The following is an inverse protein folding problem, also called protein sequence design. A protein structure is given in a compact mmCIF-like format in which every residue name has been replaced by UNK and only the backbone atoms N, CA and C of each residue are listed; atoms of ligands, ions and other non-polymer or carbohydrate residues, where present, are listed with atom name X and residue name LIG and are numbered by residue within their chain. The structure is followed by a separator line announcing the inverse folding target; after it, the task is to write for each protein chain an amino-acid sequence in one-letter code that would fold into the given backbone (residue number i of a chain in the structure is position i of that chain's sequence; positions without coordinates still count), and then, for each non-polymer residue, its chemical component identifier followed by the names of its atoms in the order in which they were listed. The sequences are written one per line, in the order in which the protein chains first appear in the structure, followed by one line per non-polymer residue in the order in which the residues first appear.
data_IF_541183845942
#
_entry.id   IF_541183845942
#
_cell.length_a   1.000
_cell.length_b   1.000
_cell.length_c   1.000
_cell.angle_alpha   90.00
_cell.angle_beta   90.00
_cell.angle_gamma   90.00
#
_symmetry.space_group_name_H-M   'P 1'
#
loop_
_entity.id
_entity.type
_entity.pdbx_description
1 polymer ?
#
# COMPACT_ATOMS: atom_id res chain seq x y z
N UNK A 1 8.47 2.43 -13.33
CA UNK A 1 9.28 3.02 -12.54
C UNK A 1 8.81 2.97 -11.31
N UNK A 2 9.01 3.65 -10.10
CA UNK A 2 8.02 3.41 -8.54
C UNK A 2 7.51 4.53 -8.18
N UNK A 3 7.65 5.42 -9.07
CA UNK A 3 7.34 6.78 -9.37
C UNK A 3 5.38 7.04 -9.70
N UNK A 4 5.94 5.38 -10.89
CA UNK A 4 4.39 5.52 -11.38
C UNK A 4 3.45 4.40 -10.65
N UNK A 5 3.61 3.93 -9.46
CA UNK A 5 2.59 3.33 -8.84
C UNK A 5 1.46 3.65 -8.40
N UNK A 6 0.30 3.63 -8.65
CA UNK A 6 -0.58 3.68 -8.17
C UNK A 6 -1.17 5.25 -8.58
N UNK A 7 -0.88 5.46 -9.99
CA UNK A 7 -1.32 6.61 -10.13
C UNK A 7 -1.97 6.93 -11.56
N UNK A 8 -3.16 7.69 -11.60
CA UNK A 8 -4.25 7.04 -12.91
C UNK A 8 -4.17 8.84 -13.56
N UNK A 9 -4.86 8.58 -14.56
CA UNK A 9 -5.36 9.92 -15.39
C UNK A 9 -7.15 9.84 -15.80
N UNK A 10 -7.54 10.66 -16.20
CA UNK A 10 -8.81 10.48 -17.22
C UNK A 10 -8.89 10.24 -18.42
N UNK A 11 -9.02 9.15 -18.81
CA UNK A 11 -9.17 8.69 -20.13
C UNK A 11 -10.33 8.40 -21.10
N UNK A 12 -10.42 8.96 -22.13
CA UNK A 12 -11.14 7.86 -23.33
C UNK A 12 -10.64 7.00 -23.27
N UNK A 13 -10.94 5.65 -23.37
CA UNK A 13 -9.61 4.26 -23.15
C UNK A 13 -9.94 3.75 -24.74
N UNK A 14 -10.80 3.71 -25.24
CA UNK A 14 -10.85 3.51 -27.05
C UNK A 14 -9.46 4.15 -27.78
N UNK A 15 -10.09 5.22 -27.63
CA UNK A 15 -9.33 7.00 -27.88
C UNK A 15 -8.10 6.60 -27.68
N UNK A 16 -7.85 6.84 -26.41
CA UNK A 16 -6.08 6.81 -25.98
C UNK A 16 -5.38 5.17 -26.43
N UNK A 17 -6.30 4.13 -26.48
CA UNK A 17 -5.49 3.11 -26.75
C UNK A 17 -4.68 3.39 -28.32
N UNK A 18 -5.68 3.33 -29.14
CA UNK A 18 -5.26 4.56 -30.57
C UNK A 18 -4.10 4.78 -30.46
N UNK A 19 -4.16 5.69 -29.99
CA UNK A 19 -2.77 6.60 -29.74
C UNK A 19 -1.73 6.14 -28.99
N UNK A 20 -1.93 5.03 -28.03
CA UNK A 20 -0.70 4.36 -27.79
C UNK A 20 -0.18 3.56 -29.18
N UNK A 21 -1.25 2.74 -29.88
CA UNK A 21 -1.24 1.84 -30.79
C UNK A 21 -0.10 2.75 -31.81
N UNK A 22 -0.74 3.50 -32.26
CA UNK A 22 -0.19 4.02 -33.37
C UNK A 22 1.07 4.82 -33.37
N UNK A 23 1.52 5.31 -31.65
CA UNK A 23 3.20 5.67 -31.56
C UNK A 23 3.99 4.94 -31.71
N UNK A 24 3.63 3.55 -31.34
CA UNK A 24 4.46 2.50 -30.94
C UNK A 24 4.69 1.74 -32.51
N UNK A 25 3.77 2.05 -33.04
CA UNK A 25 3.81 1.32 -34.67
C UNK A 25 4.68 2.02 -35.08
N UNK A 26 4.62 3.68 -35.34
CA UNK A 26 5.55 4.18 -35.35
C UNK A 26 6.93 4.62 -34.92
N UNK A 27 7.09 3.94 -33.86
CA UNK A 27 8.26 3.96 -33.37
C UNK A 27 9.08 2.67 -34.28
N UNK A 28 8.44 1.50 -33.77
CA UNK A 28 8.71 -0.01 -34.36
C UNK A 28 8.61 0.45 -36.37
N UNK A 29 8.43 1.10 -36.75
CA UNK A 29 8.55 1.00 -38.01
C UNK A 29 9.71 2.39 -38.39
N UNK A 30 9.91 2.59 -37.44
CA UNK A 30 11.23 3.66 -37.99
C UNK A 30 12.76 2.96 -37.46
N UNK A 31 12.39 1.87 -36.59
CA UNK A 31 13.82 0.79 -36.42
C UNK A 31 14.12 0.22 -37.64
N UNK A 32 15.32 0.10 -37.70
CA UNK A 32 16.49 -0.50 -38.45
C UNK A 32 16.89 -1.72 -37.74
N UNK A 33 17.74 -2.70 -38.75
CA UNK A 33 18.41 -3.97 -38.12
C UNK A 33 18.56 -3.48 -36.60
N UNK A 34 18.10 -4.72 -35.50
CA UNK A 34 18.17 -4.72 -34.09
C UNK A 34 17.40 -3.74 -33.57
N UNK A 35 16.25 -3.77 -34.21
CA UNK A 35 15.23 -2.23 -33.53
C UNK A 35 15.09 -2.83 -31.96
N UNK A 36 14.52 -1.55 -31.27
CA UNK A 36 14.62 -1.52 -29.50
C UNK A 36 13.71 -0.31 -29.86
N UNK A 37 12.49 -0.56 -28.68
CA UNK A 37 11.48 0.40 -28.36
C UNK A 37 11.25 0.06 -27.47
N UNK A 38 11.08 1.25 -26.56
CA UNK A 38 11.72 1.68 -24.73
C UNK A 38 10.24 2.20 -24.72
N UNK A 39 9.13 1.55 -23.75
CA UNK A 39 7.93 2.45 -23.24
C UNK A 39 8.45 2.90 -22.03
N UNK A 40 8.53 4.03 -21.35
CA UNK A 40 8.50 3.86 -19.92
C UNK A 40 7.46 4.83 -19.40
N UNK A 41 6.87 5.03 -18.26
CA UNK A 41 5.91 5.25 -17.32
C UNK A 41 6.40 5.51 -15.93
N UNK A 42 6.26 7.07 -15.67
CA UNK A 42 6.69 7.90 -14.52
C UNK A 42 5.78 8.78 -14.15
N UNK A 43 5.99 9.31 -12.99
CA UNK A 43 5.13 10.33 -12.71
C UNK A 43 5.62 11.37 -11.72
N UNK A 44 5.42 12.83 -11.67
CA UNK A 44 5.83 13.83 -10.87
C UNK A 44 4.84 14.08 -9.85
N UNK A 45 4.54 15.15 -9.28
CA UNK A 45 3.12 15.34 -8.39
C UNK A 45 1.72 16.28 -8.97
N UNK A 46 2.01 16.32 -10.21
CA UNK A 46 0.91 16.98 -11.65
C UNK A 46 0.71 16.12 -12.57
N UNK A 47 1.63 15.57 -13.34
CA UNK A 47 1.92 14.45 -14.31
C UNK A 47 1.87 13.05 -14.35
N UNK A 48 1.20 12.20 -15.23
CA UNK A 48 1.66 11.43 -15.85
C UNK A 48 2.46 11.51 -16.97
N UNK A 49 3.65 10.57 -16.88
CA UNK A 49 4.75 10.89 -18.26
C UNK A 49 4.64 9.08 -18.54
N UNK A 50 4.66 9.18 -20.05
CA UNK A 50 4.35 8.35 -20.80
C UNK A 50 5.52 8.61 -21.79
N UNK A 51 6.60 7.90 -22.23
CA UNK A 51 7.85 7.92 -22.94
C UNK A 51 7.48 6.98 -23.90
N UNK A 52 7.70 7.19 -25.14
CA UNK A 52 8.12 5.69 -26.49
C UNK A 52 9.31 6.31 -26.96
N UNK A 53 10.30 5.91 -26.86
CA UNK A 53 12.00 5.54 -27.38
C UNK A 53 11.82 4.88 -28.33
N UNK A 54 12.45 5.21 -29.49
CA UNK A 54 13.54 3.90 -30.59
C UNK A 54 14.45 4.40 -31.00
N UNK A 55 15.15 3.78 -31.63
CA UNK A 55 16.71 3.59 -31.48
C UNK A 55 16.40 3.67 -33.47
N UNK A 56 15.59 4.04 -33.82
CA UNK A 56 15.68 4.24 -34.72
C UNK A 56 16.05 4.87 -36.19
N UNK A 57 15.48 5.25 -37.50
CA UNK A 57 16.81 6.03 -38.43
C UNK A 57 16.31 7.62 -37.87
N UNK A 58 15.30 8.15 -37.07
CA UNK A 58 15.23 9.35 -36.89
C UNK A 58 14.44 10.61 -37.43
N UNK A 59 14.04 11.62 -37.58
CA UNK A 59 13.26 12.86 -38.25
C UNK A 59 13.98 13.95 -38.31
N UNK A 60 14.02 14.19 -39.98
CA UNK A 60 15.12 15.51 -39.83
C UNK A 60 14.18 16.80 -39.09
N UNK A 61 15.04 17.62 -38.95
CA UNK A 61 14.67 19.00 -38.35
C UNK A 61 13.66 20.02 -38.74
N UNK A 62 13.90 19.73 -40.06
CA UNK A 62 12.47 20.71 -40.96
C UNK A 62 11.43 19.90 -41.15
N UNK A 63 11.17 18.29 -40.60
CA UNK A 63 9.98 17.68 -40.60
C UNK A 63 9.46 17.99 -39.41
N UNK A 64 10.33 17.61 -38.25
CA UNK A 64 9.27 18.18 -36.72
C UNK A 64 8.25 18.84 -36.23
N UNK A 65 8.61 20.57 -37.23
CA UNK A 65 7.29 21.65 -36.71
C UNK A 65 5.96 21.02 -37.28
N UNK A 66 6.29 19.90 -38.46
CA UNK A 66 4.98 19.60 -39.07
C UNK A 66 4.22 18.53 -39.19
N UNK A 67 4.58 17.59 -38.22
CA UNK A 67 4.32 16.43 -37.59
C UNK A 67 3.00 16.33 -37.11
N UNK A 68 2.16 17.80 -36.30
CA UNK A 68 1.23 17.67 -35.60
C UNK A 68 -0.07 18.03 -36.44
N UNK A 69 0.59 18.69 -37.93
CA UNK A 69 -0.21 18.98 -39.17
C UNK A 69 -0.59 17.77 -39.71
N UNK A 70 -2.24 17.95 -39.95
CA UNK A 70 -3.25 17.48 -41.14
C UNK A 70 -2.90 16.94 -42.39
N UNK A 71 -2.53 15.51 -42.48
CA UNK A 71 -2.13 15.19 -44.02
C UNK A 71 -0.59 14.89 -44.06
N UNK A 72 0.25 15.73 -42.76
CA UNK A 72 1.45 15.59 -42.86
C UNK A 72 2.04 14.26 -42.75
N UNK A 73 2.68 13.04 -43.41
CA UNK A 73 3.37 11.89 -43.41
C UNK A 73 4.28 11.73 -43.81
N UNK A 74 5.57 10.92 -42.61
CA UNK A 74 6.65 10.74 -43.67
C UNK A 74 6.89 9.42 -44.56
N UNK A 75 5.70 8.74 -44.40
CA UNK A 75 5.49 7.22 -45.19
C UNK A 75 4.89 7.37 -46.80
N UNK A 76 5.22 7.21 -47.99
CA UNK A 76 4.79 6.97 -49.42
C UNK A 76 3.35 5.96 -49.68
N UNK A 77 2.81 5.45 -48.18
CA UNK A 77 1.55 5.32 -47.88
C UNK A 77 0.56 5.50 -46.91
N UNK A 78 1.17 6.35 -46.13
CA UNK A 78 0.29 7.13 -44.92
C UNK A 78 -0.51 7.94 -45.09
N UNK A 79 -2.07 8.63 -44.45
CA UNK A 79 -2.38 9.45 -44.64
C UNK A 79 -1.98 10.74 -43.92
N UNK A 80 -0.88 10.44 -43.14
CA UNK A 80 -0.88 12.09 -41.89
C UNK A 80 -1.17 12.18 -40.80
N UNK A 81 -2.49 11.29 -40.63
CA UNK A 81 -3.41 11.48 -39.27
C UNK A 81 -3.23 11.02 -37.84
N UNK A 82 -1.83 9.85 -38.15
CA UNK A 82 -1.47 9.26 -36.77
C UNK A 82 -1.36 10.05 -35.80
N UNK A 83 -0.14 10.68 -36.10
CA UNK A 83 0.35 11.99 -34.89
C UNK A 83 -0.68 13.22 -34.79
N UNK A 84 -1.63 13.49 -35.62
CA UNK A 84 -2.08 14.59 -35.91
C UNK A 84 -3.73 14.23 -35.07
N UNK A 85 -4.08 13.54 -34.86
CA UNK A 85 -5.16 12.52 -34.12
C UNK A 85 -4.75 12.44 -32.62
N UNK A 86 -3.67 11.62 -32.40
CA UNK A 86 -2.69 11.54 -30.63
C UNK A 86 -2.70 12.96 -30.49
N UNK A 87 -2.36 14.05 -31.45
CA UNK A 87 -2.23 15.54 -30.69
C UNK A 87 -3.77 16.12 -30.00
N UNK A 88 -4.76 15.83 -31.04
CA UNK A 88 -6.07 16.24 -30.74
C UNK A 88 -6.65 15.52 -29.59
N UNK A 89 -6.48 14.20 -29.58
CA UNK A 89 -7.04 13.42 -28.01
C UNK A 89 -6.16 13.74 -27.01
N UNK A 90 -4.67 14.25 -27.28
CA UNK A 90 -4.28 14.04 -26.19
C UNK A 90 -3.97 15.75 -25.44
N UNK A 91 -4.35 16.44 -26.40
CA UNK A 91 -5.16 17.83 -26.05
C UNK A 91 -6.32 17.99 -25.34
N UNK A 92 -7.62 16.93 -26.05
CA UNK A 92 -8.58 17.32 -25.01
C UNK A 92 -8.71 16.69 -23.88
N UNK A 93 -7.51 15.62 -22.95
CA UNK A 93 -7.41 15.67 -21.81
C UNK A 93 -6.31 16.47 -20.93
N UNK A 94 -6.34 18.07 -21.66
CA UNK A 94 -5.33 18.88 -21.15
C UNK A 94 -4.20 17.59 -20.77
N UNK A 95 -3.71 17.36 -21.44
CA UNK A 95 -2.12 16.60 -21.91
C UNK A 95 -1.35 17.49 -22.93
N UNK A 96 0.15 17.02 -23.30
CA UNK A 96 0.52 17.55 -24.10
C UNK A 96 1.37 16.24 -24.26
N UNK A 97 2.03 16.37 -26.19
CA UNK A 97 2.65 15.54 -26.55
C UNK A 97 3.94 16.38 -27.38
N UNK A 98 5.02 15.66 -27.03
CA UNK A 98 6.38 16.40 -27.21
C UNK A 98 7.27 15.46 -27.85
N UNK A 99 7.79 15.58 -29.23
CA UNK A 99 9.08 14.81 -30.10
C UNK A 99 9.99 15.53 -30.40
N UNK A 100 10.91 14.70 -29.85
CA UNK A 100 12.36 15.14 -29.86
C UNK A 100 13.12 13.72 -30.74
N UNK A 101 13.85 13.85 -31.73
CA UNK A 101 14.56 13.28 -32.69
C UNK A 101 15.83 13.66 -33.32
N UNK A 102 16.56 12.71 -33.80
CA UNK A 102 17.72 13.25 -34.17
C UNK A 102 18.37 12.04 -35.19
N UNK A 103 18.60 12.52 -36.52
CA UNK A 103 18.59 11.54 -37.46
C UNK A 103 19.86 10.59 -37.32
N UNK A 104 19.62 9.16 -38.17
CA UNK A 104 20.30 8.21 -37.46
C UNK A 104 20.73 7.80 -36.14
N UNK A 105 19.96 8.35 -34.95
CA UNK A 105 20.20 7.98 -33.53
C UNK A 105 18.52 7.83 -33.49
N UNK A 106 17.54 7.93 -33.52
CA UNK A 106 16.52 7.61 -33.22
C UNK A 106 14.88 8.42 -32.90
N UNK A 107 14.05 8.36 -32.52
CA UNK A 107 12.99 9.18 -31.90
C UNK A 107 12.01 9.21 -29.94
N UNK A 108 12.08 10.18 -29.88
CA UNK A 108 11.87 9.92 -28.10
C UNK A 108 10.56 10.56 -28.33
N UNK A 109 8.72 10.22 -28.24
CA UNK A 109 7.82 10.61 -28.14
C UNK A 109 7.43 10.87 -26.49
N UNK A 110 7.18 12.23 -26.12
CA UNK A 110 7.02 12.00 -24.81
C UNK A 110 5.08 12.67 -24.45
N UNK A 111 4.69 11.66 -23.71
CA UNK A 111 3.17 12.25 -23.65
C UNK A 111 2.84 12.99 -22.25
N UNK A 112 2.34 13.90 -21.99
CA UNK A 112 2.27 14.02 -20.43
C UNK A 112 0.76 14.14 -20.00
N UNK A 113 0.01 13.64 -19.32
CA UNK A 113 -1.31 13.32 -18.79
C UNK A 113 -1.79 14.47 -17.65
N UNK A 114 -2.37 15.25 -16.88
CA UNK A 114 -2.76 15.63 -15.50
C UNK A 114 -2.85 14.40 -14.62
N UNK A 115 -2.55 13.59 -13.22
CA UNK A 115 -2.96 13.43 -12.54
C UNK A 115 -4.20 13.61 -12.09
N UNK A 116 -5.15 12.35 -12.16
CA UNK A 116 -6.50 12.05 -11.47
C UNK A 116 -6.25 11.36 -9.94
N UNK A 117 -7.42 11.75 -9.33
CA UNK A 117 -7.41 11.05 -8.33
C UNK A 117 -7.34 9.41 -7.82
N UNK A 118 -6.83 8.50 -6.99
CA UNK A 118 -6.80 7.82 -7.05
C UNK A 118 -8.01 6.91 -7.03
N UNK A 119 -9.07 6.22 -7.73
CA UNK A 119 -10.36 5.79 -7.50
C UNK A 119 -10.50 5.24 -6.18
N UNK A 120 -11.72 4.92 -5.53
CA UNK A 120 -12.08 4.88 -4.18
C UNK A 120 -12.06 3.51 -3.98
N UNK A 121 -12.40 2.65 -4.92
CA UNK A 121 -12.16 0.97 -5.02
C UNK A 121 -11.21 0.74 -5.24
N UNK A 122 -9.90 1.41 -5.58
CA UNK A 122 -8.87 0.95 -5.71
C UNK A 122 -7.89 0.37 -4.32
N UNK A 123 -7.10 -0.69 -4.48
CA UNK A 123 -6.12 -0.83 -3.72
C UNK A 123 -4.73 -0.56 -4.09
N UNK A 124 -4.19 0.42 -3.32
CA UNK A 124 -2.79 1.29 -3.52
C UNK A 124 -1.92 0.33 -2.95
N UNK A 125 -2.67 -0.31 -1.82
CA UNK A 125 -1.03 -0.78 -0.51
C UNK A 125 -2.23 -1.88 0.30
N UNK A 126 -1.44 -2.99 0.67
CA UNK A 126 -2.01 -4.02 1.19
C UNK A 126 -1.31 -3.65 2.74
N UNK A 127 -1.75 -3.74 4.01
CA UNK A 127 -1.42 -3.61 5.38
C UNK A 127 -2.07 -4.96 5.91
N UNK A 128 -0.85 -5.46 6.67
CA UNK A 128 -0.74 -6.54 6.83
C UNK A 128 -0.95 -6.29 8.49
N UNK A 129 -1.83 -7.11 9.45
CA UNK A 129 -1.17 -7.03 10.70
C UNK A 129 0.08 -8.15 11.08
N UNK A 130 0.69 -7.95 12.17
CA UNK A 130 2.16 -8.92 12.44
C UNK A 130 0.81 -10.24 13.26
N UNK A 131 1.66 -11.47 13.15
CA UNK A 131 0.50 -12.24 14.13
C UNK A 131 -0.70 -12.59 13.50
N UNK A 132 -0.77 -12.50 12.26
CA UNK A 132 -2.31 -12.90 11.57
C UNK A 132 -2.70 -13.58 10.72
N UNK A 133 -3.23 -14.26 10.02
CA UNK A 133 -3.33 -15.16 9.05
C UNK A 133 -4.08 -14.32 8.06
N UNK A 134 -3.62 -15.00 6.68
CA UNK A 134 -3.67 -14.01 5.35
C UNK A 134 -4.72 -15.62 4.58
N UNK A 135 -5.63 -14.91 4.69
CA UNK A 135 -6.58 -15.95 3.94
C UNK A 135 -6.85 -15.52 2.13
N UNK A 136 -5.91 -16.63 1.29
CA UNK A 136 -6.74 -16.49 0.05
C UNK A 136 -8.02 -17.51 -0.52
N UNK A 137 -8.49 -17.15 -1.51
CA UNK A 137 -9.87 -17.63 -2.19
C UNK A 137 -9.57 -17.81 -3.32
N UNK A 138 -8.81 -18.61 -4.42
CA UNK A 138 -8.70 -18.43 -5.79
C UNK A 138 -8.47 -19.66 -6.00
N UNK A 139 -8.79 -20.06 -6.81
CA UNK A 139 -8.71 -21.81 -7.82
C UNK A 139 -7.64 -21.40 -8.85
N UNK A 140 -6.96 -20.44 -9.10
CA UNK A 140 -6.08 -20.58 -9.88
C UNK A 140 -4.76 -20.69 -9.17
N UNK A 141 -4.00 -21.35 -9.20
CA UNK A 141 -2.95 -22.17 -9.06
C UNK A 141 -1.79 -20.92 -9.45
N UNK A 142 -1.62 -20.21 -10.34
CA UNK A 142 -0.46 -18.85 -10.59
C UNK A 142 -1.11 -17.66 -9.58
N UNK A 143 -2.02 -17.27 -9.47
CA UNK A 143 -2.28 -16.44 -8.27
C UNK A 143 -1.68 -16.83 -7.47
N UNK A 144 -2.02 -18.01 -6.93
CA UNK A 144 -1.70 -18.53 -5.43
C UNK A 144 0.11 -18.25 -5.24
N UNK A 145 0.63 -18.92 -6.54
CA UNK A 145 2.04 -18.60 -6.27
C UNK A 145 2.58 -17.43 -6.50
N UNK A 146 1.79 -16.38 -7.35
CA UNK A 146 2.11 -14.85 -7.02
C UNK A 146 2.04 -14.63 -5.51
N UNK A 147 0.70 -14.93 -5.02
CA UNK A 147 0.52 -14.59 -3.18
C UNK A 147 1.81 -15.21 -2.53
N UNK A 148 2.10 -16.61 -2.61
CA UNK A 148 3.13 -17.19 -2.00
C UNK A 148 4.58 -16.19 -1.94
N UNK A 149 5.39 -16.31 -3.41
CA UNK A 149 6.21 -15.25 -3.80
C UNK A 149 6.22 -13.79 -2.88
N UNK A 150 5.18 -13.26 -2.98
CA UNK A 150 5.27 -12.02 -2.48
C UNK A 150 5.26 -11.81 -1.12
N UNK A 151 4.48 -12.93 -0.47
CA UNK A 151 4.12 -13.25 1.13
C UNK A 151 5.33 -13.86 1.89
N UNK A 152 6.21 -14.65 1.57
CA UNK A 152 6.69 -15.76 2.22
C UNK A 152 7.63 -15.30 3.26
N UNK A 153 8.62 -14.21 2.77
CA UNK A 153 9.82 -13.42 3.50
C UNK A 153 9.06 -12.38 4.81
N UNK A 154 7.61 -11.57 4.75
CA UNK A 154 6.78 -11.14 5.17
C UNK A 154 6.59 -11.63 6.08
N UNK A 155 6.07 -13.26 5.91
CA UNK A 155 5.10 -13.80 6.83
C UNK A 155 6.49 -14.92 7.71
N UNK A 156 7.22 -15.07 7.21
CA UNK A 156 8.27 -15.51 8.19
C UNK A 156 8.47 -14.11 8.96
N UNK A 157 8.85 -13.15 8.82
CA UNK A 157 9.37 -12.25 10.04
C UNK A 157 8.49 -11.65 10.56
N UNK A 158 7.40 -11.74 10.52
CA UNK A 158 6.43 -11.35 11.35
C UNK A 158 4.94 -12.12 11.86
N UNK A 159 5.74 -13.43 11.61
CA UNK A 159 4.54 -14.54 12.25
C UNK A 159 3.24 -14.48 11.65
N UNK A 160 3.49 -13.94 10.55
CA UNK A 160 1.87 -14.19 9.55
C UNK A 160 1.82 -15.51 8.81
N UNK A 161 0.73 -16.20 9.00
CA UNK A 161 0.14 -17.51 8.19
C UNK A 161 -0.31 -17.17 7.16
N UNK A 162 0.00 -17.73 5.99
CA UNK A 162 -0.62 -17.97 4.74
C UNK A 162 -1.21 -19.25 4.08
N UNK A 163 -2.99 -19.19 4.47
CA UNK A 163 -3.80 -20.51 3.96
C UNK A 163 -4.41 -19.95 2.77
N UNK A 164 -4.33 -20.91 2.13
CA UNK A 164 -4.90 -21.32 0.45
C UNK A 164 -6.21 -22.06 0.47
N UNK A 165 -7.52 -21.40 0.20
CA UNK A 165 -8.30 -22.12 -0.22
C UNK A 165 -8.79 -21.88 -2.06
N UNK A 166 -9.49 -22.92 -2.01
CA UNK A 166 -10.01 -23.32 -3.53
C UNK A 166 -11.25 -23.55 -3.36
N UNK A 167 -12.04 -23.12 -2.45
CA UNK A 167 -13.19 -23.79 -2.38
C UNK A 167 -13.83 -23.44 -1.62
N UNK A 168 -15.24 -22.68 -1.17
CA UNK A 168 -16.20 -21.96 -0.50
C UNK A 168 -16.24 -22.80 0.77
N UNK A 169 -16.47 -23.92 1.10
CA UNK A 169 -17.05 -24.53 2.07
C UNK A 169 -15.84 -24.91 2.62
N UNK A 170 -14.77 -24.93 2.27
CA UNK A 170 -13.50 -25.16 3.19
C UNK A 170 -13.32 -23.89 3.99
N UNK A 171 -13.39 -22.75 3.34
CA UNK A 171 -13.40 -21.48 3.77
C UNK A 171 -13.72 -21.19 4.47
N UNK A 172 -15.11 -21.54 4.40
CA UNK A 172 -16.46 -21.01 5.62
C UNK A 172 -15.69 -21.81 6.61
N UNK A 173 -16.12 -23.34 6.56
CA UNK A 173 -15.55 -24.24 7.57
C UNK A 173 -14.45 -23.56 8.60
N UNK A 174 -13.80 -23.21 7.88
CA UNK A 174 -12.24 -23.09 8.87
C UNK A 174 -12.53 -21.49 9.69
N UNK A 175 -13.42 -20.49 9.13
CA UNK A 175 -13.44 -19.26 9.15
C UNK A 175 -14.16 -19.21 10.61
N UNK A 176 -15.34 -20.22 10.43
CA UNK A 176 -16.33 -20.75 11.92
C UNK A 176 -15.72 -21.33 12.70
N UNK A 177 -14.77 -21.66 12.82
CA UNK A 177 -13.85 -22.99 13.69
C UNK A 177 -12.59 -21.66 14.48
N UNK A 178 -12.48 -20.45 13.67
CA UNK A 178 -11.61 -19.73 13.75
C UNK A 178 -12.19 -18.23 14.59
N UNK A 179 -12.65 -17.91 15.34
CA UNK A 179 -13.69 -16.69 15.85
C UNK A 179 -13.04 -15.44 16.15
N UNK A 180 -11.36 -15.65 16.14
CA UNK A 180 -10.92 -14.52 17.10
C UNK A 180 -9.96 -14.78 16.24
N UNK A 181 -9.13 -14.87 14.95
CA UNK A 181 -8.55 -14.64 14.50
C UNK A 181 -8.24 -13.64 13.97
N UNK A 182 -7.08 -12.98 13.97
CA UNK A 182 -6.65 -11.37 12.74
C UNK A 182 -6.52 -12.09 11.44
N UNK A 183 -7.41 -11.71 10.63
CA UNK A 183 -7.30 -11.95 9.45
C UNK A 183 -7.40 -11.12 8.18
N UNK A 184 -6.75 -11.24 7.21
CA UNK A 184 -6.76 -10.33 6.12
C UNK A 184 -7.02 -11.17 5.01
N UNK A 185 -8.09 -10.84 3.88
CA UNK A 185 -8.74 -12.04 2.65
C UNK A 185 -7.97 -11.54 1.80
N UNK A 186 -8.05 -12.15 0.56
CA UNK A 186 -7.66 -11.69 -0.82
C UNK A 186 -7.75 -13.05 -1.57
N UNK A 187 -9.46 -12.16 -2.05
CA UNK A 187 -10.51 -13.13 -2.58
C UNK A 187 -10.64 -13.35 -3.92
N UNK A 188 -11.16 -14.05 -4.50
CA UNK A 188 -10.87 -14.00 -6.15
C UNK A 188 -12.68 -13.92 -6.64
N UNK A 189 -13.01 -12.75 -7.97
CA UNK A 189 -14.35 -12.96 -7.87
C UNK A 189 -15.08 -14.13 -8.37
N UNK A 190 -14.28 -14.63 -9.81
CA UNK A 190 -14.45 -16.19 -9.99
C UNK A 190 -14.09 -17.24 -9.48
N UNK A 191 -14.96 -17.90 -9.06
CA UNK A 191 -14.24 -19.07 -8.19
C UNK A 191 -14.75 -20.28 -8.82
N UNK A 192 -14.29 -20.91 -10.08
CA UNK A 192 -14.67 -22.10 -11.09
C UNK A 192 -15.26 -23.29 -9.47
N UNK A 193 -16.72 -23.49 -10.07
CA UNK A 193 -17.22 -24.68 -9.75
C UNK A 193 -18.05 -24.59 -8.12
N UNK A 194 -17.67 -23.01 -8.10
CA UNK A 194 -18.59 -22.60 -6.83
C UNK A 194 -19.98 -21.73 -7.27
N UNK A 195 -20.85 -21.72 -6.36
CA UNK A 195 -22.46 -21.37 -6.65
C UNK A 195 -22.35 -19.22 -6.26
N UNK A 196 -21.14 -18.85 -5.18
CA UNK A 196 -20.89 -17.79 -4.93
C UNK A 196 -19.32 -17.07 -5.40
N UNK A 197 -19.39 -16.03 -5.96
CA UNK A 197 -18.07 -15.49 -6.03
C UNK A 197 -17.96 -14.68 -4.81
N UNK A 198 -16.22 -14.69 -4.67
CA UNK A 198 -15.66 -14.00 -3.54
C UNK A 198 -16.36 -12.81 -2.97
N UNK A 199 -16.94 -12.03 -3.83
CA UNK A 199 -17.75 -10.63 -3.72
C UNK A 199 -18.92 -11.19 -2.65
N UNK A 200 -19.31 -12.10 -2.94
CA UNK A 200 -20.44 -13.08 -2.13
C UNK A 200 -20.49 -13.46 -0.89
N UNK A 201 -19.27 -14.14 -1.22
CA UNK A 201 -18.78 -15.19 0.41
C UNK A 201 -18.22 -13.67 1.28
N UNK A 202 -17.90 -12.72 1.12
CA UNK A 202 -17.09 -11.62 1.61
C UNK A 202 -18.07 -11.08 2.05
N UNK A 203 -19.59 -10.93 1.95
CA UNK A 203 -20.65 -9.99 1.81
C UNK A 203 -21.90 -11.08 2.87
N UNK A 204 -21.75 -12.00 2.58
CA UNK A 204 -22.05 -13.06 3.56
C UNK A 204 -22.08 -13.37 5.15
N UNK A 205 -20.01 -13.42 5.06
CA UNK A 205 -19.41 -12.95 6.46
C UNK A 205 -19.00 -11.61 6.95
N UNK A 206 -19.24 -10.89 6.16
CA UNK A 206 -19.40 -9.40 6.75
C UNK A 206 -18.19 -8.77 6.72
N UNK A 207 -17.21 -9.51 6.13
CA UNK A 207 -15.56 -9.27 6.42
C UNK A 207 -15.26 -7.97 5.67
N UNK A 208 -15.55 -7.29 5.35
CA UNK A 208 -15.41 -6.80 4.05
C UNK A 208 -14.25 -5.39 4.21
N UNK A 209 -14.35 -5.44 5.75
CA UNK A 209 -13.00 -4.50 6.53
C UNK A 209 -11.58 -5.23 6.26
N UNK A 210 -11.79 -6.59 6.37
CA UNK A 210 -10.71 -7.43 6.37
C UNK A 210 -10.20 -8.22 5.09
N UNK A 211 -10.99 -7.54 4.34
CA UNK A 211 -10.59 -8.56 2.91
C UNK A 211 -10.47 -7.14 1.49
N UNK A 212 -10.12 -7.42 0.74
CA UNK A 212 -9.81 -7.06 -1.22
C UNK A 212 -10.50 -8.31 -1.99
N UNK A 213 -11.17 -7.62 -2.83
CA UNK A 213 -11.60 -8.37 -3.83
C UNK A 213 -10.43 -8.51 -5.00
N UNK A 214 -10.02 -9.54 -5.29
CA UNK A 214 -8.80 -9.56 -6.35
C UNK A 214 -9.65 -10.11 -7.43
N UNK A 215 -9.56 -9.35 -8.38
CA UNK A 215 -10.42 -9.77 -10.05
C UNK A 215 -9.99 -9.53 -11.09
N UNK A 216 -10.18 -9.96 -12.56
CA UNK A 216 -9.87 -9.40 -13.61
C UNK A 216 -11.09 -7.99 -13.96
N UNK A 217 -12.22 -8.86 -13.61
CA UNK A 217 -13.51 -7.75 -13.65
C UNK A 217 -13.23 -6.00 -13.10
N UNK A 218 -12.04 -5.66 -12.98
CA UNK A 218 -12.21 -5.00 -11.81
C UNK A 218 -12.97 -3.53 -12.58
N UNK A 219 -13.07 -3.43 -14.15
CA UNK A 219 -14.03 -2.62 -15.25
C UNK A 219 -15.52 -2.74 -15.09
N UNK A 220 -15.56 -3.55 -14.83
CA UNK A 220 -17.48 -3.89 -14.29
C UNK A 220 -18.07 -2.55 -13.42
N UNK A 221 -18.69 -2.20 -13.95
CA UNK A 221 -19.33 -0.93 -13.05
C UNK A 221 -20.17 -1.44 -11.95
N UNK A 222 -20.87 -2.75 -12.52
CA UNK A 222 -21.95 -3.85 -11.27
C UNK A 222 -20.64 -4.11 -9.81
N UNK A 223 -19.72 -4.82 -10.35
CA UNK A 223 -18.96 -4.97 -9.48
C UNK A 223 -18.33 -3.84 -8.78
N UNK A 224 -17.97 -2.75 -9.11
CA UNK A 224 -17.33 -1.37 -8.74
C UNK A 224 -18.77 -1.02 -7.27
N UNK A 225 -19.84 -0.77 -8.58
CA UNK A 225 -20.71 -0.23 -7.26
C UNK A 225 -21.05 -1.50 -6.45
N UNK A 226 -21.41 -2.80 -6.01
CA UNK A 226 -21.03 -3.62 -4.80
C UNK A 226 -19.98 -3.56 -4.07
N UNK A 227 -18.90 -3.39 -4.67
CA UNK A 227 -17.32 -2.95 -3.78
C UNK A 227 -17.81 -1.75 -2.78
N UNK A 228 -18.31 -0.85 -3.49
CA UNK A 228 -18.83 0.75 -3.01
C UNK A 228 -19.64 0.11 -2.03
N UNK A 229 -20.58 -0.03 -1.90
CA UNK A 229 -21.65 -0.14 -0.85
C UNK A 229 -21.13 -0.91 0.42
N UNK A 230 -20.31 -1.82 0.19
CA UNK A 230 -19.52 -2.82 1.59
C UNK A 230 -18.05 -1.71 1.65
N UNK A 231 -17.93 -0.82 1.30
CA UNK A 231 -16.55 0.22 1.33
C UNK A 231 -15.31 -0.72 1.27
N UNK A 232 -15.73 -2.28 0.65
CA UNK A 232 -14.77 -2.87 -0.24
C UNK A 232 -13.59 -2.24 -1.11
N UNK A 233 -12.30 -2.63 -1.23
CA UNK A 233 -11.43 -2.36 -2.10
C UNK A 233 -10.70 -3.71 -3.19
N UNK A 234 -10.55 -3.07 -4.31
CA UNK A 234 -9.86 -4.31 -5.12
C UNK A 234 -8.95 -3.79 -5.59
N UNK A 235 -8.21 -5.13 -5.82
CA UNK A 235 -7.34 -5.23 -6.25
C UNK A 235 -7.31 -6.21 -7.53
N UNK A 236 -7.13 -5.63 -8.84
CA UNK A 236 -7.02 -5.85 -10.09
C UNK A 236 -5.96 -6.51 -10.31
N UNK A 237 -6.20 -8.14 -10.89
CA UNK A 237 -5.14 -8.88 -11.00
C UNK A 237 -3.82 -8.89 -11.75
N UNK A 238 -3.84 -8.26 -12.47
CA UNK A 238 -2.64 -7.66 -12.97
C UNK A 238 -1.64 -7.12 -12.55
N UNK A 239 -2.00 -6.11 -11.66
CA UNK A 239 -1.32 -5.41 -10.62
C UNK A 239 -1.09 -5.95 -9.00
N UNK A 240 -1.55 -7.76 -8.87
CA UNK A 240 -0.76 -8.40 -8.12
C UNK A 240 0.11 -8.65 -7.52
N UNK A 241 0.78 -8.41 -8.29
CA UNK A 241 2.33 -8.20 -7.92
C UNK A 241 3.02 -7.55 -8.19
N UNK A 242 2.17 -5.79 -8.12
CA UNK A 242 2.75 -4.82 -8.08
C UNK A 242 2.08 -3.78 -6.74
N UNK A 243 1.16 -4.39 -6.54
CA UNK A 243 0.51 -3.95 -5.16
C UNK A 243 1.69 -4.16 -3.74
N UNK A 244 2.14 -2.51 -3.40
CA UNK A 244 3.20 -2.74 -2.14
C UNK A 244 2.77 -3.52 -1.04
N UNK A 245 2.77 -4.20 -0.66
CA UNK A 245 2.08 -5.26 1.17
C UNK A 245 3.40 -4.47 2.09
N UNK A 246 2.84 -4.24 3.32
CA UNK A 246 3.32 -3.64 4.40
C UNK A 246 3.10 -4.57 5.27
N UNK A 247 4.04 -4.48 6.18
CA UNK A 247 3.58 -5.46 7.67
C UNK A 247 2.89 -3.70 8.46
N UNK A 248 2.43 -3.73 9.46
CA UNK A 248 1.72 -2.88 10.16
C UNK A 248 2.79 -2.91 11.26
N UNK A 249 3.52 -1.75 11.13
CA UNK A 249 4.67 -1.54 12.40
C UNK A 249 3.59 -0.89 13.34
N UNK A 250 3.55 -1.70 14.47
CA UNK A 250 2.64 -1.10 16.03
C UNK A 250 4.04 0.15 16.28
N UNK A 251 3.85 0.97 15.42
CA UNK A 251 5.13 2.30 16.29
C UNK A 251 3.88 3.02 17.21
N UNK A 252 4.26 1.93 18.27
CA UNK A 252 3.78 3.03 19.34
C UNK A 252 4.55 3.49 20.23
N UNK A 253 4.56 5.08 20.45
CA UNK A 253 5.37 6.18 20.33
C UNK A 253 5.80 6.22 21.55
N UNK A 254 4.60 4.91 22.88
CA UNK A 254 5.34 5.03 24.05
C UNK A 254 4.03 4.14 24.79
N UNK A 255 4.38 3.51 25.59
CA UNK A 255 3.84 2.61 26.59
C UNK A 255 3.52 3.29 28.08
N UNK A 256 1.96 3.14 28.88
CA UNK A 256 2.31 3.31 30.05
C UNK A 256 1.68 2.14 31.17
N UNK A 257 2.17 2.77 32.32
CA UNK A 257 2.15 1.22 33.37
C UNK A 257 1.91 2.29 34.88
N UNK A 258 0.62 1.44 35.08
CA UNK A 258 -0.54 2.23 36.10
C UNK A 258 -1.55 1.35 36.90
N UNK A 259 -1.72 0.91 37.72
CA UNK A 259 -3.04 0.17 38.17
C UNK A 259 -4.33 0.73 38.13
N UNK A 260 -4.16 2.39 38.24
CA UNK A 260 -5.65 3.13 38.25
C UNK A 260 -5.86 3.65 36.91
N UNK A 261 -6.71 2.78 36.50
CA UNK A 261 -7.80 2.41 35.24
C UNK A 261 -7.82 3.80 35.26
N UNK A 262 -8.54 5.14 35.73
CA UNK A 262 -9.10 6.66 35.87
C UNK A 262 -8.01 6.62 35.00
N UNK A 263 -6.62 7.03 35.51
CA UNK A 263 -5.24 7.71 34.90
C UNK A 263 -5.12 7.21 33.35
N UNK A 264 -5.07 5.49 33.32
CA UNK A 264 -4.39 5.13 32.27
C UNK A 264 -5.38 5.56 30.82
N UNK A 265 -7.11 6.03 31.29
CA UNK A 265 -7.97 6.14 30.45
C UNK A 265 -7.04 7.70 30.12
N UNK A 266 -7.26 8.67 31.07
CA UNK A 266 -6.78 10.01 31.08
C UNK A 266 -5.56 10.05 29.55
N UNK A 267 -4.59 9.06 29.90
CA UNK A 267 -3.45 8.88 29.30
C UNK A 267 -3.89 8.57 28.11
N UNK A 268 -4.57 7.33 27.80
CA UNK A 268 -5.17 7.00 26.19
C UNK A 268 -5.81 8.34 25.47
N UNK A 269 -6.84 9.46 26.16
CA UNK A 269 -7.15 10.45 25.79
C UNK A 269 -6.59 11.33 25.84
N UNK A 270 -5.01 11.68 26.13
CA UNK A 270 -4.52 12.59 25.43
C UNK A 270 -3.32 12.55 24.50
N UNK A 271 -3.60 11.07 24.30
CA UNK A 271 -2.26 10.25 23.79
C UNK A 271 -3.00 10.58 22.11
N UNK A 272 -4.37 10.39 22.46
CA UNK A 272 -4.99 10.30 21.18
C UNK A 272 -5.42 11.92 20.62
N UNK A 273 -4.89 12.81 20.86
CA UNK A 273 -5.34 13.98 20.57
C UNK A 273 -3.95 15.01 20.17
N UNK A 274 -3.03 13.97 20.98
CA UNK A 274 -1.55 14.18 20.66
C UNK A 274 -0.99 13.43 19.45
N UNK A 275 -1.95 12.70 18.58
CA UNK A 275 -1.86 11.52 17.68
C UNK A 275 -0.56 10.72 18.13
N UNK A 276 -0.23 10.32 19.02
CA UNK A 276 0.29 9.25 19.70
C UNK A 276 -0.44 8.13 19.71
N UNK A 277 0.73 6.92 19.28
CA UNK A 277 -0.16 5.64 19.49
C UNK A 277 0.29 5.12 20.95
N UNK A 278 -0.49 4.93 22.01
CA UNK A 278 -0.13 4.38 23.27
C UNK A 278 -0.43 2.69 23.74
N UNK A 279 0.55 1.99 24.52
CA UNK A 279 -0.27 0.82 24.99
C UNK A 279 -0.34 1.42 26.60
N UNK A 280 -1.64 1.13 27.21
CA UNK A 280 -2.04 1.33 28.74
C UNK A 280 -1.82 -0.37 28.98
N UNK A 281 -0.67 -0.14 30.71
CA UNK A 281 -1.39 -1.59 31.05
C UNK A 281 -1.61 -1.50 32.78
N UNK A 282 -2.90 -1.82 33.58
CA UNK A 282 -2.98 -1.75 34.74
C UNK A 282 -2.37 -2.58 35.16
N UNK A 283 -1.60 -3.26 34.93
CA UNK A 283 -1.35 -4.20 35.89
C UNK A 283 0.18 -4.85 35.09
N UNK A 284 1.88 -4.97 36.17
CA UNK A 284 2.67 -5.22 35.47
C UNK A 284 3.14 -6.48 34.63
N UNK A 285 2.25 -7.77 35.06
CA UNK A 285 2.17 -8.87 35.10
C UNK A 285 2.28 -9.10 33.68
N UNK A 286 0.79 -8.39 32.89
CA UNK A 286 0.24 -8.25 31.59
C UNK A 286 1.55 -7.60 30.93
N UNK A 287 1.78 -6.47 31.30
CA UNK A 287 2.93 -5.60 30.63
C UNK A 287 4.24 -6.24 30.42
N UNK A 288 4.71 -7.51 31.33
CA UNK A 288 5.91 -7.99 31.37
C UNK A 288 5.54 -9.57 30.46
N UNK A 289 4.59 -9.88 30.43
CA UNK A 289 4.22 -11.14 29.39
C UNK A 289 4.58 -10.68 27.39
N UNK A 290 4.47 -9.85 27.76
CA UNK A 290 4.33 -8.96 25.96
C UNK A 290 5.82 -8.26 26.00
N UNK A 291 6.67 -8.67 26.82
CA UNK A 291 7.58 -7.47 26.43
C UNK A 291 8.55 -7.96 25.23
N UNK A 292 8.90 -8.87 24.80
CA UNK A 292 9.42 -8.92 23.57
C UNK A 292 9.19 -8.11 22.21
N UNK A 293 7.48 -7.61 22.34
CA UNK A 293 6.79 -7.08 21.65
C UNK A 293 7.60 -5.27 21.20
N UNK A 294 8.38 -4.94 22.41
CA UNK A 294 8.40 -3.64 21.70
C UNK A 294 9.67 -3.60 22.13
N UNK A 295 10.51 -1.97 20.93
CA UNK A 295 11.23 -1.93 20.48
C UNK A 295 12.17 -1.60 21.78
N UNK A 296 14.00 -1.71 22.03
CA UNK A 296 14.31 -1.23 23.35
C UNK A 296 14.18 0.07 23.60
N UNK A 297 13.92 0.70 22.53
CA UNK A 297 14.05 2.10 22.92
C UNK A 297 12.60 3.02 22.68
N UNK A 298 11.71 2.33 23.21
CA UNK A 298 10.22 2.93 23.12
C UNK A 298 10.54 3.94 24.79
N UNK A 299 9.67 4.60 24.43
CA UNK A 299 9.40 5.28 25.62
C UNK A 299 8.68 4.82 26.85
N UNK A 300 8.95 4.17 27.96
CA UNK A 300 7.82 3.33 29.01
C UNK A 300 8.04 4.53 29.91
N UNK A 301 6.62 4.54 30.43
CA UNK A 301 6.37 5.49 31.65
C UNK A 301 5.67 4.42 32.81
N UNK A 302 6.30 4.46 33.71
CA UNK A 302 5.87 3.48 34.74
C UNK A 302 5.62 4.29 36.54
N UNK A 303 4.13 3.93 36.96
CA UNK A 303 3.80 4.60 38.41
C UNK A 303 4.63 3.93 39.14
N UNK A 304 5.16 4.58 40.25
CA UNK A 304 6.31 4.51 41.14
C UNK A 304 5.51 3.31 42.02
N UNK A 305 3.51 3.34 42.32
CA UNK A 305 2.86 2.60 43.04
C UNK A 305 2.48 1.65 41.83
N UNK A 306 2.72 0.55 41.70
CA UNK A 306 1.66 -0.37 40.48
C UNK A 306 0.80 -1.50 41.01
N UNK A 307 0.91 -0.88 42.70
CA UNK A 307 -0.14 -1.73 43.32
C UNK A 307 0.44 -2.88 43.77
N UNK A 308 -0.45 -4.20 44.64
CA UNK A 308 -0.22 -4.95 45.13
C UNK A 308 1.49 -5.65 45.64
N UNK A 309 1.81 -4.22 46.12
CA UNK A 309 3.06 -4.24 46.55
C UNK A 309 4.36 -3.68 45.35
N UNK A 310 4.01 -4.30 44.26
CA UNK A 310 4.86 -3.46 43.21
C UNK A 310 4.72 -2.38 42.82
N UNK A 311 6.33 -2.21 42.80
CA UNK A 311 7.17 -0.66 42.71
C UNK A 311 7.53 -1.07 41.43
N UNK A 312 7.22 0.97 40.88
CA UNK A 312 8.02 1.13 39.20
C UNK A 312 9.27 1.06 39.43
N UNK A 313 9.87 1.63 40.58
CA UNK A 313 11.63 1.95 40.08
C UNK A 313 12.13 0.46 40.75
N UNK A 314 11.09 -1.02 40.38
CA UNK A 314 12.15 -2.10 40.49
C UNK A 314 12.03 -2.87 39.16
N UNK A 315 10.48 -2.34 38.90
CA UNK A 315 9.97 -2.67 37.39
C UNK A 315 11.06 -1.90 36.51
N UNK A 316 11.65 -0.94 36.64
CA UNK A 316 12.33 -0.06 35.51
C UNK A 316 13.77 -0.95 35.42
N UNK A 317 14.05 -1.44 36.89
CA UNK A 317 15.59 -1.62 36.60
C UNK A 317 15.37 -3.21 35.86
N UNK A 318 14.70 -4.09 35.88
CA UNK A 318 14.04 -5.43 35.37
C UNK A 318 14.15 -4.75 33.61
N UNK A 319 13.70 -3.62 33.64
CA UNK A 319 13.49 -3.26 32.09
C UNK A 319 14.81 -2.55 31.67
N UNK A 320 15.56 -2.31 32.73
CA UNK A 320 17.10 -1.96 32.01
C UNK A 320 17.69 -2.97 31.66
N UNK A 321 17.93 -3.99 32.47
CA UNK A 321 18.51 -5.11 32.57
C UNK A 321 18.40 -5.67 31.31
N UNK A 322 17.21 -6.07 30.83
CA UNK A 322 16.54 -6.55 29.68
C UNK A 322 16.60 -5.50 28.26
N UNK A 323 17.96 -4.29 28.33
CA UNK A 323 18.31 -3.56 27.33
C UNK A 323 17.51 -2.53 27.63
N UNK A 324 16.03 -1.73 27.95
CA UNK A 324 14.99 -0.70 27.67
C UNK A 324 16.01 0.01 28.24
N UNK A 325 15.92 1.15 27.58
CA UNK A 325 16.50 2.84 27.71
C UNK A 325 16.14 3.83 27.75
N UNK A 326 14.80 3.60 27.48
CA UNK A 326 13.95 5.25 27.19
C UNK A 326 12.88 5.64 28.70
N UNK A 327 12.98 4.90 29.65
CA UNK A 327 11.78 4.49 30.92
C UNK A 327 12.22 5.47 31.57
N UNK A 328 10.86 6.06 32.44
CA UNK A 328 10.50 7.27 33.09
C UNK A 328 9.68 6.76 33.96
N UNK A 329 9.77 7.61 35.48
CA UNK A 329 8.86 7.13 36.36
C UNK A 329 7.86 8.42 36.61
N UNK A 330 6.61 7.77 36.75
CA UNK A 330 5.66 8.89 36.95
C UNK A 330 5.10 8.71 38.45
N UNK A 331 5.14 9.81 39.25
CA UNK A 331 4.84 10.17 40.60
C UNK A 331 4.10 11.25 41.15
N UNK A 332 3.66 11.31 42.42
CA UNK A 332 3.20 12.58 43.05
C UNK A 332 4.43 12.95 43.92
N UNK A 333 5.29 11.93 43.83
CA UNK A 333 6.82 12.81 45.12
C UNK A 333 7.70 13.30 44.14
N UNK A 334 8.17 14.62 45.06
CA UNK A 334 9.60 14.95 43.61
C UNK A 334 10.38 13.89 43.88
N UNK A 335 11.40 14.72 43.07
CA UNK A 335 12.90 13.94 42.27
C UNK A 335 13.73 13.04 43.48
N UNK A 336 13.86 14.34 44.54
CA UNK A 336 15.02 14.25 45.73
C UNK A 336 14.22 13.15 46.83
N UNK A 337 12.64 12.54 46.61
CA UNK A 337 12.20 11.30 47.09
C UNK A 337 13.35 9.88 46.90
N UNK A 338 13.39 10.27 45.48
CA UNK A 338 13.90 8.89 45.40
C UNK A 338 15.46 8.91 45.48
N UNK A 339 16.17 7.75 45.99
CA UNK A 339 17.58 7.14 45.67
C UNK A 339 18.03 7.48 44.27
N UNK A 340 19.35 8.01 43.57
CA UNK A 340 19.75 7.70 42.21
C UNK A 340 19.41 6.63 41.74
N UNK A 341 18.91 6.80 40.54
CA UNK A 341 18.31 5.39 39.83
C UNK A 341 18.88 5.75 38.30
N UNK A 342 20.19 5.14 37.98
CA UNK A 342 20.61 5.64 36.81
C UNK A 342 20.26 4.65 35.41
N UNK A 343 19.28 3.92 35.76
CA UNK A 343 18.59 3.33 34.81
C UNK A 343 16.84 4.01 34.35
N UNK A 344 16.55 5.30 35.27
CA UNK A 344 15.67 6.52 34.73
C UNK A 344 16.20 7.28 34.50
N UNK A 345 15.63 7.54 33.01
CA UNK A 345 16.16 8.63 32.31
C UNK A 345 15.45 10.23 32.93
N UNK A 346 14.44 9.96 33.34
CA UNK A 346 13.49 11.02 34.24
C UNK A 346 12.13 10.59 35.20
N UNK A 347 12.34 11.59 36.68
CA UNK A 347 10.78 10.93 37.04
C UNK A 347 9.96 12.34 36.75
N UNK A 348 8.84 12.42 36.27
CA UNK A 348 7.28 13.50 35.78
C UNK A 348 6.48 13.04 36.50
N UNK A 349 5.79 14.10 36.73
CA UNK A 349 4.23 14.40 37.52
C UNK A 349 3.39 12.60 36.78
N UNK A 350 2.12 12.63 37.49
CA UNK A 350 1.13 12.27 37.03
C UNK A 350 0.24 12.11 35.86
N UNK A 351 0.51 13.44 35.19
CA UNK A 351 0.03 14.23 34.06
C UNK A 351 1.28 13.56 32.73
N UNK A 352 0.58 12.76 31.84
CA UNK A 352 0.87 12.72 30.35
C UNK A 352 1.91 14.35 29.51
N UNK A 353 3.32 13.86 29.52
CA UNK A 353 3.77 15.25 29.10
C UNK A 353 4.05 15.55 27.68
N UNK A 354 2.59 15.46 27.21
CA UNK A 354 2.83 15.95 26.36
C UNK A 354 1.05 16.69 25.28
#
# INVERSE_FOLDING_TARGET
DQSAHGVFAKLQLIEFKRVISNLINNAYEATIAQGIVTITLKSNEKKVIITIKDNGCGISPERLPKLFQKGESTKNQGFGLGLYHAKQIIDSLDGSINIESIVGTGTIVTLELPIASTPVWFCNKIILPPRSKVLTLDDDESIRQVWDSRLLSLAKRHEIEVIHFNNVENLINWYCQHPQAKITCLFDYELIGQNLTGLDVISQLKIARDSFLVTSRYEDSEIRKRCAEIQLKIIPKSFSAFIPIEVETNNLDLIFVDNDSSLTAVWKMRARDAKLNIAVFNDPQSFMKNLNLYSKNIAIYLDSDLGAGARGEVLAKELYDQGFNNIYLTTGYDKEYFPPMPWIKDIIGKMAPF
#
